data_IF_469670634156
#
_entry.id   IF_469670634156
#
_cell.length_a   1.000
_cell.length_b   1.000
_cell.length_c   1.000
_cell.angle_alpha   90.00
_cell.angle_beta   90.00
_cell.angle_gamma   90.00
#
_symmetry.space_group_name_H-M   'P 1'
#
loop_
_entity.id
_entity.type
_entity.pdbx_description
1 polymer ?
#
# COMPACT_ATOMS: atom_id res chain seq x y z
N UNK A 1 -35.76 30.10 9.73
CA UNK A 1 -36.13 29.39 10.31
C UNK A 1 -37.22 28.22 9.43
N UNK A 2 -35.77 26.95 9.36
CA UNK A 2 -36.33 25.99 8.52
C UNK A 2 -35.16 24.73 9.03
N UNK A 3 -35.91 23.67 10.48
CA UNK A 3 -35.58 22.76 10.58
C UNK A 3 -34.94 21.33 9.57
N UNK A 4 -33.55 21.32 9.22
CA UNK A 4 -33.45 19.89 8.84
C UNK A 4 -33.72 18.68 10.03
N UNK A 5 -34.11 17.58 9.56
CA UNK A 5 -34.22 16.63 10.27
C UNK A 5 -33.16 15.73 9.62
N UNK A 6 -32.59 14.95 10.88
CA UNK A 6 -31.28 14.05 10.64
C UNK A 6 -32.18 13.03 10.60
N UNK A 7 -31.73 11.72 9.46
CA UNK A 7 -31.98 10.31 9.54
C UNK A 7 -31.05 9.56 10.30
N UNK A 8 -30.99 9.47 10.75
CA UNK A 8 -29.85 8.30 11.55
C UNK A 8 -30.10 6.92 10.96
N UNK A 9 -29.05 6.00 10.20
CA UNK A 9 -29.45 4.89 9.94
C UNK A 9 -28.34 3.98 10.74
N UNK A 10 -28.90 3.52 11.48
CA UNK A 10 -28.79 2.23 12.73
C UNK A 10 -28.31 0.84 11.80
N UNK A 11 -26.97 0.92 11.07
CA UNK A 11 -26.60 -0.50 11.10
C UNK A 11 -26.71 -1.51 12.10
N UNK A 12 -27.22 -2.22 12.33
CA UNK A 12 -27.12 -3.76 13.04
C UNK A 12 -26.45 -4.60 13.01
N UNK A 13 -25.17 -4.50 13.71
CA UNK A 13 -24.01 -5.83 13.29
C UNK A 13 -24.64 -7.19 14.31
N UNK A 14 -25.03 -8.09 13.15
CA UNK A 14 -25.37 -9.45 14.51
C UNK A 14 -24.16 -9.87 14.38
N UNK A 15 -23.39 -10.04 15.67
CA UNK A 15 -22.58 -11.27 15.85
C UNK A 15 -23.06 -12.37 15.95
N UNK A 16 -22.85 -13.62 15.06
CA UNK A 16 -23.07 -14.96 15.69
C UNK A 16 -21.66 -15.53 16.07
N UNK A 17 -22.05 -16.16 17.46
CA UNK A 17 -21.17 -16.73 18.03
C UNK A 17 -21.33 -18.15 17.74
N UNK A 18 -20.16 -18.87 17.16
CA UNK A 18 -20.38 -20.26 17.22
C UNK A 18 -19.52 -20.95 18.02
N UNK A 19 -20.19 -21.32 19.32
CA UNK A 19 -19.70 -21.91 20.10
C UNK A 19 -18.92 -23.50 20.09
N UNK A 20 -18.14 -23.88 20.24
CA UNK A 20 -17.27 -24.96 19.99
C UNK A 20 -17.91 -25.78 20.72
N UNK A 21 -18.21 -27.29 20.67
CA UNK A 21 -18.57 -28.74 21.40
C UNK A 21 -18.50 -29.76 20.63
N UNK A 22 -17.55 -30.77 21.19
CA UNK A 22 -17.00 -31.80 20.27
C UNK A 22 -17.96 -32.79 20.49
N UNK A 23 -18.20 -33.83 19.60
CA UNK A 23 -18.26 -34.68 19.74
C UNK A 23 -19.29 -35.37 18.52
N UNK A 24 -18.46 -36.53 18.03
CA UNK A 24 -18.91 -37.82 17.50
C UNK A 24 -19.66 -37.88 15.99
N UNK A 25 -18.97 -38.34 15.43
CA UNK A 25 -19.50 -39.59 14.34
C UNK A 25 -21.08 -39.74 13.53
N UNK A 26 -21.14 -39.87 12.50
CA UNK A 26 -21.38 -40.68 12.02
C UNK A 26 -21.54 -40.62 10.68
N UNK A 27 -20.91 -41.85 10.19
CA UNK A 27 -20.93 -41.92 8.56
C UNK A 27 -22.42 -41.95 8.03
N UNK A 28 -22.77 -41.57 7.00
CA UNK A 28 -23.82 -42.39 6.34
C UNK A 28 -23.67 -42.12 4.36
N UNK A 29 -22.97 -43.03 4.16
CA UNK A 29 -23.24 -43.34 2.76
C UNK A 29 -24.11 -43.72 1.88
N UNK A 30 -24.26 -42.75 0.61
CA UNK A 30 -25.10 -43.21 0.15
C UNK A 30 -24.66 -43.90 -1.44
N UNK A 31 -24.56 -45.13 -1.46
CA UNK A 31 -24.50 -45.57 -2.76
C UNK A 31 -25.87 -45.15 -3.81
N UNK A 32 -25.40 -45.13 -4.97
CA UNK A 32 -26.16 -45.21 -5.94
C UNK A 32 -24.91 -45.26 -7.08
N UNK A 33 -25.01 -46.61 -7.27
CA UNK A 33 -24.53 -47.41 -8.55
C UNK A 33 -25.32 -47.30 -9.31
N UNK A 34 -24.69 -46.86 -10.86
CA UNK A 34 -25.28 -47.02 -12.17
C UNK A 34 -23.93 -47.93 -12.85
N UNK A 35 -23.90 -48.82 -12.35
CA UNK A 35 -23.58 -49.72 -14.02
C UNK A 35 -24.09 -49.78 -15.07
N UNK A 36 -23.40 -48.99 -16.26
CA UNK A 36 -23.69 -49.20 -17.18
C UNK A 36 -22.27 -50.04 -17.56
N UNK A 37 -22.49 -51.17 -17.84
CA UNK A 37 -21.97 -52.54 -18.27
C UNK A 37 -21.78 -52.00 -20.06
N UNK A 38 -20.70 -51.59 -20.58
CA UNK A 38 -21.36 -51.65 -22.21
C UNK A 38 -19.75 -52.45 -22.58
N UNK A 39 -19.52 -54.24 -22.42
CA UNK A 39 -19.09 -54.69 -23.11
C UNK A 39 -19.66 -54.94 -24.53
N UNK A 40 -19.52 -54.18 -25.36
CA UNK A 40 -19.44 -54.39 -27.08
C UNK A 40 -18.36 -55.30 -27.24
N UNK A 41 -18.66 -56.61 -27.55
CA UNK A 41 -18.32 -57.74 -28.26
C UNK A 41 -18.30 -57.54 -29.38
N UNK A 42 -17.36 -57.46 -30.28
CA UNK A 42 -17.38 -57.14 -31.89
C UNK A 42 -16.95 -58.46 -32.48
N UNK A 43 -17.80 -59.27 -32.50
CA UNK A 43 -17.41 -60.69 -33.67
C UNK A 43 -17.08 -60.18 -34.61
N UNK A 44 -15.94 -61.15 -34.97
CA UNK A 44 -14.83 -60.99 -35.87
C UNK A 44 -15.78 -61.41 -37.02
N UNK A 45 -16.48 -61.13 -37.97
CA UNK A 45 -16.77 -61.29 -38.98
C UNK A 45 -15.61 -60.53 -40.69
N UNK A 46 -15.41 -61.84 -40.79
CA UNK A 46 -14.54 -62.24 -42.14
C UNK A 46 -15.16 -61.76 -43.44
N UNK A 47 -14.98 -60.65 -44.00
CA UNK A 47 -15.57 -60.16 -45.56
C UNK A 47 -14.35 -59.10 -46.38
N UNK A 48 -14.54 -60.21 -47.23
CA UNK A 48 -13.82 -60.37 -48.70
C UNK A 48 -13.44 -59.17 -48.79
N UNK A 49 -12.17 -58.59 -49.47
CA UNK A 49 -11.41 -58.06 -50.46
C UNK A 49 -12.50 -57.70 -51.32
N UNK A 50 -12.54 -56.59 -51.56
CA UNK A 50 -12.80 -55.60 -52.64
C UNK A 50 -11.59 -54.30 -52.87
N UNK A 51 -10.81 -54.43 -53.63
CA UNK A 51 -9.95 -53.39 -54.45
C UNK A 51 -11.08 -51.98 -55.12
N UNK A 52 -10.93 -51.22 -54.34
CA UNK A 52 -11.79 -49.84 -54.95
C UNK A 52 -11.90 -48.94 -54.14
N UNK A 53 -11.49 -48.66 -52.75
CA UNK A 53 -11.44 -47.46 -52.09
C UNK A 53 -10.39 -47.37 -51.46
N UNK A 54 -9.09 -46.17 -52.24
CA UNK A 54 -8.26 -45.43 -51.27
C UNK A 54 -8.61 -44.33 -50.52
N UNK A 55 -9.59 -44.90 -48.97
CA UNK A 55 -9.75 -43.74 -48.15
C UNK A 55 -8.37 -43.67 -48.00
N UNK A 56 -7.39 -42.71 -47.73
CA UNK A 56 -6.78 -42.34 -47.01
C UNK A 56 -6.83 -42.10 -45.60
N UNK A 57 -7.73 -42.54 -44.42
CA UNK A 57 -7.74 -42.37 -43.68
C UNK A 57 -6.27 -42.33 -43.23
N UNK A 58 -5.80 -41.74 -43.08
CA UNK A 58 -4.37 -41.19 -42.10
C UNK A 58 -4.75 -41.43 -40.75
N UNK A 59 -4.34 -42.08 -39.83
CA UNK A 59 -4.80 -42.20 -38.68
C UNK A 59 -4.42 -40.75 -37.66
N UNK A 60 -5.60 -40.20 -37.15
CA UNK A 60 -5.63 -38.61 -36.45
C UNK A 60 -4.62 -38.93 -35.64
N UNK A 61 -2.87 -38.32 -36.05
CA UNK A 61 -2.51 -37.77 -35.54
C UNK A 61 -2.77 -36.92 -34.40
N UNK A 62 -2.39 -37.64 -32.88
CA UNK A 62 -2.38 -36.24 -32.14
C UNK A 62 -1.10 -36.35 -31.57
N UNK A 63 -0.32 -35.29 -31.76
CA UNK A 63 1.32 -35.61 -31.30
C UNK A 63 1.64 -35.33 -30.17
N UNK A 64 0.93 -34.38 -29.19
CA UNK A 64 0.87 -33.76 -27.67
C UNK A 64 0.11 -35.14 -27.18
N UNK A 65 -1.05 -35.87 -27.26
CA UNK A 65 -1.97 -36.07 -26.70
C UNK A 65 -3.16 -35.56 -25.90
N UNK A 66 -3.19 -33.64 -26.16
CA UNK A 66 -4.82 -33.47 -25.59
C UNK A 66 -5.91 -33.98 -26.25
N UNK A 67 -5.84 -34.37 -26.80
CA UNK A 67 -7.13 -35.35 -27.10
C UNK A 67 -7.69 -34.33 -28.71
N UNK A 68 -7.41 -33.55 -29.39
CA UNK A 68 -7.11 -33.20 -30.68
C UNK A 68 -6.49 -33.45 -31.95
N UNK A 69 -6.93 -33.56 -33.16
CA UNK A 69 -5.78 -33.85 -33.80
C UNK A 69 -5.37 -33.25 -34.75
N UNK A 70 -4.18 -33.65 -34.85
CA UNK A 70 -2.90 -32.14 -35.65
C UNK A 70 -3.24 -31.48 -36.56
N UNK A 71 -4.40 -32.13 -37.34
CA UNK A 71 -5.09 -31.04 -38.37
C UNK A 71 -6.16 -29.80 -37.92
N UNK A 72 -6.15 -30.30 -36.83
CA UNK A 72 -7.07 -28.86 -36.37
C UNK A 72 -6.47 -28.87 -35.12
N UNK A 73 -5.86 -28.82 -34.48
CA UNK A 73 -5.17 -28.23 -33.82
C UNK A 73 -4.46 -27.22 -34.07
N UNK A 74 -4.26 -26.12 -33.35
CA UNK A 74 -3.25 -24.90 -33.98
C UNK A 74 -1.84 -24.81 -33.19
N UNK A 75 -1.47 -26.11 -31.97
CA UNK A 75 -0.93 -26.27 -31.51
C UNK A 75 -0.30 -27.40 -31.48
N UNK A 76 -0.11 -28.38 -32.43
CA UNK A 76 0.24 -29.56 -32.27
C UNK A 76 1.39 -30.02 -31.42
N UNK A 77 2.15 -29.67 -30.65
CA UNK A 77 2.91 -30.12 -29.93
C UNK A 77 2.87 -29.28 -28.45
N UNK A 78 1.51 -28.73 -28.02
CA UNK A 78 2.03 -28.15 -26.54
C UNK A 78 0.29 -28.89 -26.08
N UNK A 79 0.31 -29.70 -25.51
CA UNK A 79 -1.17 -29.89 -24.99
C UNK A 79 -1.84 -29.21 -24.03
N UNK A 80 -1.21 -28.71 -23.84
CA UNK A 80 -2.72 -27.17 -23.09
C UNK A 80 -3.32 -26.28 -24.04
N UNK A 81 -2.74 -26.15 -25.55
CA UNK A 81 -3.66 -25.11 -26.34
C UNK A 81 -4.04 -25.94 -27.46
N UNK A 82 -5.03 -25.80 -28.03
CA UNK A 82 -5.48 -26.54 -28.91
C UNK A 82 -5.84 -25.68 -30.09
N UNK A 83 -6.53 -23.94 -29.63
CA UNK A 83 -7.06 -22.91 -30.21
C UNK A 83 -6.69 -22.02 -30.52
N UNK A 84 -6.46 -20.96 -31.33
CA UNK A 84 -6.16 -19.80 -31.16
C UNK A 84 -7.63 -18.84 -32.14
N UNK A 85 -7.97 -17.82 -30.82
CA UNK A 85 -9.47 -17.29 -31.84
C UNK A 85 -8.95 -16.04 -32.80
N UNK A 86 -7.82 -15.58 -32.27
CA UNK A 86 -7.27 -13.88 -32.80
C UNK A 86 -6.29 -14.29 -33.66
N UNK A 87 -6.22 -15.60 -33.87
CA UNK A 87 -4.44 -15.86 -34.62
C UNK A 87 -3.30 -14.81 -34.56
N UNK A 88 -3.08 -14.53 -33.03
CA UNK A 88 -2.05 -13.81 -32.47
C UNK A 88 -0.62 -14.98 -32.36
N UNK A 89 -0.98 -16.06 -32.12
CA UNK A 89 0.13 -16.90 -32.06
C UNK A 89 0.30 -17.57 -30.87
N UNK A 90 -0.37 -17.42 -29.31
CA UNK A 90 -0.74 -17.48 -28.36
C UNK A 90 -2.29 -17.86 -28.57
N UNK A 91 -1.87 -19.53 -27.73
CA UNK A 91 -3.48 -20.18 -27.33
C UNK A 91 -4.40 -19.81 -26.52
N UNK A 92 -5.69 -20.22 -26.78
CA UNK A 92 -6.61 -19.12 -25.91
C UNK A 92 -6.05 -19.67 -24.25
N UNK A 93 -5.92 -20.52 -24.19
CA UNK A 93 -5.74 -21.08 -22.89
C UNK A 93 -4.39 -20.13 -22.14
N UNK A 94 -3.62 -19.59 -22.76
CA UNK A 94 -2.34 -19.18 -21.94
C UNK A 94 -2.71 -17.41 -22.26
N UNK A 95 -3.83 -16.87 -23.19
CA UNK A 95 -3.73 -15.73 -23.69
C UNK A 95 -4.87 -15.20 -22.52
N UNK A 96 -4.50 -13.73 -22.20
CA UNK A 96 -5.53 -13.03 -21.46
C UNK A 96 -6.32 -12.60 -22.32
N UNK A 97 -6.04 -12.04 -23.26
CA UNK A 97 -7.42 -11.73 -24.22
C UNK A 97 -7.30 -12.24 -26.16
N UNK A 98 -7.82 -13.35 -25.80
CA UNK A 98 -8.46 -14.49 -26.68
C UNK A 98 -8.94 -14.09 -27.99
N UNK A 99 -9.52 -12.91 -28.02
CA UNK A 99 -9.67 -12.14 -29.24
C UNK A 99 -9.50 -10.91 -29.64
N UNK A 100 -8.32 -10.56 -29.21
CA UNK A 100 -7.75 -9.26 -29.18
C UNK A 100 -6.07 -9.58 -29.84
N UNK A 101 -5.99 -9.97 -31.14
CA UNK A 101 -4.41 -9.92 -31.33
C UNK A 101 -3.65 -8.94 -31.10
N UNK A 102 -4.12 -7.95 -30.29
CA UNK A 102 -3.08 -7.15 -30.05
C UNK A 102 -2.68 -7.01 -28.76
N UNK A 103 -3.01 -7.94 -27.93
CA UNK A 103 -2.95 -8.05 -26.23
C UNK A 103 -2.61 -9.48 -25.87
N UNK A 104 -2.09 -9.90 -25.17
CA UNK A 104 -2.09 -11.15 -24.62
C UNK A 104 -1.43 -11.61 -22.94
N UNK A 105 -1.08 -10.57 -22.53
CA UNK A 105 -1.05 -10.68 -21.04
C UNK A 105 -1.41 -9.57 -19.88
N UNK A 106 -1.98 -9.77 -18.91
CA UNK A 106 -2.45 -9.10 -18.21
C UNK A 106 -2.25 -9.33 -16.69
N UNK A 107 -1.13 -9.00 -15.96
CA UNK A 107 -0.45 -9.48 -15.17
C UNK A 107 -1.35 -9.37 -13.70
N UNK A 108 -2.18 -7.88 -13.58
CA UNK A 108 -2.61 -8.13 -12.70
C UNK A 108 -4.22 -8.55 -12.13
N UNK A 109 -4.80 -8.77 -13.97
CA UNK A 109 -6.33 -9.15 -13.84
C UNK A 109 -7.30 -8.30 -14.14
N UNK A 110 -6.84 -7.01 -13.82
CA UNK A 110 -7.76 -5.74 -14.20
C UNK A 110 -8.63 -5.35 -15.67
N UNK A 111 -8.15 -6.26 -16.46
CA UNK A 111 -8.57 -6.55 -17.93
C UNK A 111 -8.62 -5.47 -18.69
N UNK A 112 -7.04 -4.54 -18.56
CA UNK A 112 -6.15 -4.21 -19.40
C UNK A 112 -4.52 -4.54 -19.90
N UNK A 113 -4.48 -4.65 -21.18
CA UNK A 113 -3.06 -5.34 -21.36
C UNK A 113 -1.82 -4.47 -20.76
N UNK A 114 -0.67 -5.59 -20.44
CA UNK A 114 0.48 -4.89 -19.49
C UNK A 114 1.17 -4.33 -20.92
N UNK A 115 0.88 -5.01 -22.26
CA UNK A 115 1.41 -4.25 -23.73
C UNK A 115 0.43 -4.45 -24.58
N UNK A 116 0.74 -3.78 -25.48
CA UNK A 116 -0.44 -3.72 -27.41
C UNK A 116 0.86 -3.43 -28.16
N UNK A 117 0.38 -4.70 -28.93
CA UNK A 117 2.11 -4.74 -30.21
C UNK A 117 1.69 -3.81 -30.85
N UNK A 118 2.62 -3.46 -31.49
CA UNK A 118 3.39 -2.40 -32.30
C UNK A 118 2.41 -2.39 -33.43
N UNK A 119 1.47 -0.95 -34.40
CA UNK A 119 1.32 -1.28 -35.10
C UNK A 119 -0.23 -2.10 -35.27
N UNK A 120 -0.83 -1.94 -34.08
CA UNK A 120 -2.03 -2.88 -34.22
C UNK A 120 -3.07 -2.05 -33.53
N UNK A 121 -4.08 -2.12 -33.83
CA UNK A 121 -5.41 -1.50 -33.54
C UNK A 121 -6.78 -2.12 -32.95
N UNK A 122 -6.62 -1.74 -31.52
CA UNK A 122 -7.59 -2.48 -30.60
C UNK A 122 -8.15 -1.27 -29.57
N UNK A 123 -9.35 -1.74 -29.10
CA UNK A 123 -10.16 -0.61 -28.07
C UNK A 123 -9.68 -0.82 -27.03
N UNK A 124 -8.84 -1.88 -26.52
CA UNK A 124 -7.99 -1.83 -24.95
C UNK A 124 -7.32 -0.35 -24.76
N UNK A 125 -7.04 0.02 -23.41
CA UNK A 125 -6.55 0.48 -22.68
C UNK A 125 -5.47 -0.04 -22.23
N UNK A 126 -4.03 0.67 -22.73
CA UNK A 126 -2.67 -0.13 -22.09
C UNK A 126 -3.04 0.29 -20.27
N UNK A 127 -2.40 -1.08 -19.61
CA UNK A 127 -2.15 -0.80 -18.67
C UNK A 127 -1.18 0.12 -17.93
N UNK A 128 -1.94 1.07 -17.21
CA UNK A 128 -0.70 1.57 -16.38
C UNK A 128 -0.41 1.59 -14.93
N UNK A 129 -0.86 0.29 -14.57
CA UNK A 129 -0.48 0.23 -13.03
C UNK A 129 -0.32 -1.79 -13.30
N UNK A 130 0.44 -1.86 -14.04
CA UNK A 130 0.52 -3.71 -14.29
C UNK A 130 0.56 -4.45 -13.53
N UNK A 131 1.14 -4.71 -12.30
CA UNK A 131 1.35 -5.75 -10.77
C UNK A 131 0.11 -5.56 -10.15
N UNK A 132 -0.39 -3.98 -10.30
CA UNK A 132 -2.06 -4.05 -9.61
C UNK A 132 -1.65 -3.27 -7.70
N UNK A 133 -0.24 -2.91 -7.54
CA UNK A 133 -0.09 -2.68 -6.50
C UNK A 133 -0.61 -0.74 -6.03
N UNK A 134 -1.36 -0.59 -6.50
CA UNK A 134 -2.01 1.09 -6.28
C UNK A 134 -0.73 2.05 -7.04
N UNK A 135 0.44 1.86 -7.41
CA UNK A 135 1.35 2.96 -8.27
C UNK A 135 1.70 2.26 -9.77
N UNK A 136 2.05 3.66 -10.15
CA UNK A 136 1.29 3.61 -11.67
C UNK A 136 3.31 3.40 -12.23
N UNK A 137 3.20 2.46 -13.70
CA UNK A 137 4.55 1.87 -13.54
C UNK A 137 5.35 3.31 -14.12
N UNK A 138 5.22 4.41 -14.68
CA UNK A 138 5.95 5.51 -14.56
C UNK A 138 6.25 5.96 -13.54
N UNK A 139 5.92 6.35 -12.16
CA UNK A 139 6.32 6.43 -10.92
C UNK A 139 7.19 5.38 -10.21
N UNK A 140 6.87 4.80 -10.56
CA UNK A 140 7.63 3.26 -10.06
C UNK A 140 9.22 3.32 -10.57
N UNK A 141 8.91 3.33 -11.77
CA UNK A 141 9.98 3.31 -12.95
C UNK A 141 11.10 4.45 -12.06
N UNK A 142 10.46 5.88 -12.07
CA UNK A 142 11.23 7.30 -11.54
C UNK A 142 11.85 7.44 -10.81
N UNK A 143 11.12 6.45 -9.31
CA UNK A 143 11.50 5.99 -8.34
C UNK A 143 12.15 4.77 -8.11
N UNK A 144 12.53 3.90 -8.79
CA UNK A 144 13.39 2.79 -8.64
C UNK A 144 12.83 1.52 -8.46
N UNK A 145 11.75 1.48 -8.17
CA UNK A 145 10.74 0.36 -8.42
C UNK A 145 10.34 -0.46 -9.48
N UNK A 146 9.57 -1.85 -9.06
CA UNK A 146 9.61 -2.47 -10.09
C UNK A 146 8.62 -2.42 -10.85
N UNK A 147 7.76 -2.21 -11.58
CA UNK A 147 6.29 -2.39 -11.76
C UNK A 147 5.69 -3.46 -12.45
N UNK A 148 6.45 -4.41 -12.16
CA UNK A 148 5.57 -5.94 -12.63
C UNK A 148 5.78 -6.79 -10.95
N UNK A 149 6.26 -6.21 -10.14
CA UNK A 149 6.28 -6.93 -8.98
C UNK A 149 5.10 -5.66 -7.55
N UNK A 150 4.09 -6.28 -7.73
CA UNK A 150 3.45 -5.59 -6.24
C UNK A 150 4.18 -5.51 -5.06
N UNK A 151 5.22 -6.41 -4.74
CA UNK A 151 5.67 -6.33 -3.36
C UNK A 151 7.22 -5.24 -3.23
N UNK A 152 6.74 -4.81 -4.85
CA UNK A 152 8.25 -3.77 -4.95
C UNK A 152 7.56 -2.08 -4.90
N UNK A 153 6.76 -1.82 -4.01
CA UNK A 153 6.54 -0.51 -3.75
C UNK A 153 7.14 0.73 -3.35
N UNK A 154 6.78 1.79 -3.88
CA UNK A 154 7.54 3.18 -3.42
C UNK A 154 7.67 3.09 -2.06
N UNK A 155 8.27 3.68 -1.21
CA UNK A 155 7.94 3.76 -0.14
C UNK A 155 7.03 5.00 -0.05
N UNK A 156 6.77 4.98 0.94
CA UNK A 156 4.75 5.60 1.70
C UNK A 156 4.89 5.55 3.04
N UNK A 157 5.62 6.39 3.76
CA UNK A 157 5.84 6.58 5.43
C UNK A 157 4.13 6.96 5.90
N UNK A 158 3.71 7.86 5.60
CA UNK A 158 2.42 8.20 6.46
C UNK A 158 1.13 7.73 5.90
N UNK A 159 1.41 6.60 4.23
CA UNK A 159 0.58 5.99 3.65
C UNK A 159 -0.85 6.91 2.94
N UNK A 160 -0.59 7.79 2.60
CA UNK A 160 -1.69 9.02 2.51
C UNK A 160 -1.37 8.44 0.87
N UNK A 161 -0.60 7.96 -0.39
CA UNK A 161 -0.68 7.45 -1.17
C UNK A 161 0.00 8.33 -2.23
N UNK A 162 1.03 8.97 -1.89
CA UNK A 162 1.78 9.98 -2.10
C UNK A 162 3.14 8.83 -1.77
N UNK A 163 4.42 8.55 -2.58
CA UNK A 163 5.79 7.96 -2.31
C UNK A 163 6.64 9.19 -1.63
N UNK A 164 7.09 8.90 -0.59
CA UNK A 164 7.79 9.87 0.01
C UNK A 164 9.15 10.50 -0.88
N UNK A 165 9.22 9.92 -2.16
CA UNK A 165 9.94 10.54 -3.12
C UNK A 165 9.79 11.53 -4.05
N UNK A 166 8.64 12.21 -3.48
CA UNK A 166 7.16 12.84 -4.52
C UNK A 166 6.52 13.78 -3.56
N UNK A 167 6.44 12.96 -2.35
CA UNK A 167 5.78 13.96 -0.85
C UNK A 167 6.39 15.00 -0.87
N UNK A 168 5.17 16.25 -0.11
CA UNK A 168 6.58 17.53 0.80
C UNK A 168 6.13 17.43 1.90
N UNK A 169 5.55 16.48 2.16
CA UNK A 169 4.97 16.45 3.46
C UNK A 169 4.82 14.65 4.40
N UNK A 170 6.18 14.02 4.35
CA UNK A 170 6.30 12.81 4.46
C UNK A 170 5.58 12.12 5.91
N UNK A 171 5.29 12.98 6.10
CA UNK A 171 4.10 12.16 8.08
C UNK A 171 3.07 13.10 8.25
N UNK A 172 2.68 13.99 7.36
CA UNK A 172 1.60 14.52 7.38
C UNK A 172 0.97 15.10 8.18
N UNK A 173 1.77 15.91 9.32
CA UNK A 173 1.97 16.81 10.58
C UNK A 173 1.58 18.04 9.92
N UNK A 174 1.60 18.16 8.76
CA UNK A 174 1.11 19.53 8.16
C UNK A 174 2.63 20.71 8.00
N UNK A 175 3.96 20.47 8.15
CA UNK A 175 4.77 21.00 7.99
C UNK A 175 5.49 20.71 6.59
N UNK A 176 6.26 21.45 5.63
CA UNK A 176 6.92 20.93 4.84
C UNK A 176 7.88 20.31 4.96
N UNK A 177 8.40 19.22 4.12
CA UNK A 177 9.77 18.80 4.47
C UNK A 177 11.22 19.63 4.06
N UNK A 178 10.53 20.59 3.55
CA UNK A 178 11.94 21.54 3.71
C UNK A 178 12.75 22.37 4.94
N UNK A 179 11.27 22.59 5.79
CA UNK A 179 11.40 23.34 6.78
C UNK A 179 11.27 22.66 8.15
N UNK A 180 10.59 21.36 7.95
CA UNK A 180 10.08 20.49 9.23
C UNK A 180 11.75 19.70 9.99
N UNK A 181 12.35 19.63 10.48
CA UNK A 181 13.55 18.92 11.47
C UNK A 181 12.84 17.50 11.57
N UNK A 182 11.97 17.14 11.78
CA UNK A 182 11.79 15.66 11.66
C UNK A 182 11.00 15.52 10.56
N UNK A 183 11.19 15.12 9.31
CA UNK A 183 10.53 15.16 8.12
C UNK A 183 9.67 13.47 7.83
N UNK A 184 10.13 12.20 8.68
CA UNK A 184 9.42 11.22 9.59
C UNK A 184 9.02 11.19 10.45
N UNK A 185 8.71 11.86 11.28
CA UNK A 185 8.41 11.58 12.47
C UNK A 185 7.27 10.90 13.05
N UNK A 186 6.77 11.40 14.01
CA UNK A 186 5.33 11.01 14.82
C UNK A 186 3.89 11.39 13.78
N UNK A 187 3.69 10.44 13.53
CA UNK A 187 2.40 10.23 12.70
C UNK A 187 0.92 10.57 13.79
N UNK A 188 -0.08 11.38 12.88
CA UNK A 188 -1.57 11.73 13.16
C UNK A 188 -1.71 12.94 14.46
N UNK A 189 -0.68 13.45 14.24
CA UNK A 189 -0.87 14.67 15.19
C UNK A 189 -0.52 16.42 13.66
N UNK A 190 -0.41 17.30 14.63
CA UNK A 190 -0.67 18.56 13.46
C UNK A 190 0.84 19.32 14.20
N UNK A 191 1.94 19.87 13.69
CA UNK A 191 2.82 20.54 13.64
C UNK A 191 2.24 22.28 14.34
N UNK A 192 3.60 22.82 14.84
CA UNK A 192 3.18 24.09 15.45
C UNK A 192 1.87 24.43 16.54
N UNK A 193 1.57 23.25 16.28
CA UNK A 193 0.73 23.11 17.96
C UNK A 193 1.19 23.18 19.43
N UNK A 194 0.41 22.91 20.45
CA UNK A 194 0.97 22.78 21.78
C UNK A 194 1.95 21.65 22.12
N UNK A 195 2.21 21.14 21.33
CA UNK A 195 2.85 19.50 21.20
C UNK A 195 4.26 20.27 20.48
N UNK A 196 4.62 21.48 19.90
CA UNK A 196 5.86 21.60 19.07
C UNK A 196 6.33 23.17 19.52
N UNK A 197 6.83 23.77 20.28
CA UNK A 197 6.55 24.51 21.35
C UNK A 197 7.73 25.60 20.29
N UNK A 198 8.86 24.95 19.68
CA UNK A 198 9.61 25.86 18.78
C UNK A 198 9.35 25.85 17.32
N UNK A 199 8.10 25.01 16.90
CA UNK A 199 7.27 25.08 15.79
C UNK A 199 8.36 24.39 14.48
N UNK A 200 9.61 23.68 14.60
CA UNK A 200 10.53 23.10 14.32
C UNK A 200 9.99 21.65 13.61
N UNK A 201 8.31 21.03 13.37
CA UNK A 201 8.33 20.29 12.67
C UNK A 201 7.87 18.49 14.04
N UNK A 202 9.24 18.63 14.53
CA UNK A 202 9.19 17.62 15.71
C UNK A 202 8.53 17.38 16.73
N UNK A 203 7.61 16.41 17.48
CA UNK A 203 6.98 16.34 18.40
C UNK A 203 7.46 15.87 19.47
N UNK A 204 7.12 17.48 20.08
CA UNK A 204 7.81 17.73 22.44
C UNK A 204 7.72 16.20 22.86
N UNK A 205 8.73 16.32 23.45
CA UNK A 205 8.71 15.01 24.62
C UNK A 205 8.60 13.51 24.04
N UNK A 206 8.69 13.77 22.37
CA UNK A 206 8.87 12.03 21.44
C UNK A 206 9.64 11.80 20.77
N UNK A 207 10.38 12.75 19.83
CA UNK A 207 11.23 12.78 18.87
C UNK A 207 11.84 14.22 19.16
N UNK A 208 11.77 14.92 19.51
CA UNK A 208 12.01 16.36 19.74
C UNK A 208 13.25 16.15 21.09
N UNK A 209 14.51 16.13 21.26
CA UNK A 209 16.13 16.12 22.24
C UNK A 209 15.63 17.88 22.67
N UNK A 210 15.28 18.74 22.53
CA UNK A 210 14.84 19.90 22.81
C UNK A 210 14.29 20.94 22.29
N UNK A 211 13.28 20.49 23.32
CA UNK A 211 11.72 21.02 22.79
C UNK A 211 11.46 22.44 22.52
N UNK A 212 12.43 23.20 22.83
CA UNK A 212 12.29 25.07 23.20
C UNK A 212 13.20 25.07 22.16
N UNK A 213 14.45 24.66 21.58
CA UNK A 213 15.58 24.94 20.75
C UNK A 213 16.45 25.73 20.99
N UNK A 214 16.62 25.81 22.71
CA UNK A 214 16.96 26.78 23.41
C UNK A 214 18.89 26.44 23.39
N UNK A 215 18.71 25.31 23.25
CA UNK A 215 20.12 24.83 23.03
C UNK A 215 20.85 23.97 24.08
N UNK A 216 20.11 23.48 25.06
CA UNK A 216 20.28 23.10 26.17
C UNK A 216 18.66 21.17 26.00
N UNK A 217 19.17 20.45 25.99
CA UNK A 217 18.50 19.13 26.01
C UNK A 217 17.69 18.87 27.01
N UNK A 218 16.71 18.87 26.28
CA UNK A 218 15.65 18.45 28.02
C UNK A 218 15.76 17.83 28.88
N UNK A 219 16.54 16.70 28.65
CA UNK A 219 17.17 16.12 29.48
C UNK A 219 18.21 16.61 30.97
N UNK A 220 18.71 18.04 30.51
CA UNK A 220 19.66 18.49 31.13
C UNK A 220 19.33 20.26 31.55
N UNK A 221 17.86 20.40 30.29
CA UNK A 221 17.21 21.61 30.69
C UNK A 221 16.15 21.94 31.80
N UNK A 222 16.66 22.54 32.72
CA UNK A 222 15.25 23.04 33.85
C UNK A 222 14.52 24.17 33.72
N UNK A 223 14.12 24.21 32.39
CA UNK A 223 13.07 24.82 31.48
C UNK A 223 12.58 25.05 30.27
N UNK A 224 11.93 23.85 30.34
CA UNK A 224 11.85 23.02 28.94
C UNK A 224 10.83 24.26 27.82
N UNK A 225 10.26 25.32 28.45
CA UNK A 225 10.08 25.94 27.94
C UNK A 225 10.42 27.48 27.93
N UNK A 226 11.58 27.96 27.05
CA UNK A 226 12.42 28.93 27.38
C UNK A 226 11.89 29.57 25.89
N UNK A 227 11.50 30.61 26.04
CA UNK A 227 10.54 31.85 25.21
C UNK A 227 11.50 31.74 23.69
N UNK A 228 11.12 31.72 22.63
CA UNK A 228 11.86 31.95 21.60
C UNK A 228 12.34 33.55 21.27
N UNK A 229 13.71 33.41 21.08
CA UNK A 229 14.56 34.29 21.03
C UNK A 229 15.07 35.01 22.46
N UNK A 230 14.60 34.37 23.79
CA UNK A 230 15.60 34.63 24.37
C UNK A 230 16.80 33.48 25.11
N UNK A 231 17.77 33.92 25.73
CA UNK A 231 18.86 33.10 25.65
C UNK A 231 19.05 32.71 26.69
N UNK A 232 19.50 31.54 26.96
CA UNK A 232 19.11 30.83 28.15
C UNK A 232 20.60 30.75 28.64
N UNK A 233 21.03 30.04 30.28
CA UNK A 233 22.16 29.97 30.93
C UNK A 233 22.27 28.43 30.56
N UNK A 234 23.52 27.85 31.47
CA UNK A 234 23.97 26.84 31.08
C UNK A 234 22.75 25.59 31.48
N UNK A 235 21.81 26.02 32.23
CA UNK A 235 21.00 25.17 32.83
C UNK A 235 19.31 25.10 31.94
N UNK A 236 19.58 25.90 30.77
CA UNK A 236 18.51 26.34 29.50
C UNK A 236 17.40 27.33 30.62
N UNK A 237 17.52 27.84 31.34
CA UNK A 237 16.54 28.59 31.59
C UNK A 237 17.12 30.23 31.34
N UNK A 238 16.15 31.27 30.72
CA UNK A 238 15.97 32.52 30.07
C UNK A 238 16.48 33.76 31.54
N UNK A 239 16.82 34.78 31.46
CA UNK A 239 16.37 35.55 31.93
C UNK A 239 15.27 36.18 32.94
N UNK A 240 13.94 35.40 32.45
CA UNK A 240 12.37 35.59 32.23
C UNK A 240 11.51 34.79 32.92
N UNK A 241 12.91 33.50 33.16
CA UNK A 241 12.30 32.15 33.94
C UNK A 241 12.92 32.50 35.05
N UNK A 242 14.32 32.85 35.09
CA UNK A 242 15.10 32.61 36.78
C UNK A 242 14.81 33.99 37.56
N UNK A 243 14.49 33.70 38.43
CA UNK A 243 14.84 34.44 40.08
C UNK A 243 16.03 33.84 40.66
N UNK A 244 17.17 34.99 40.25
CA UNK A 244 18.08 34.60 40.94
C UNK A 244 18.72 34.68 42.31
N UNK A 245 17.56 35.52 42.81
CA UNK A 245 18.05 36.13 44.37
C UNK A 245 17.30 35.52 45.32
N UNK A 246 15.50 35.26 44.80
CA UNK A 246 14.71 33.98 44.94
C UNK A 246 13.79 34.99 46.17
N UNK A 247 13.73 36.30 45.67
CA UNK A 247 12.91 37.69 45.93
C UNK A 247 11.57 37.42 45.48
N UNK A 248 11.06 36.73 44.40
CA UNK A 248 10.09 36.73 43.45
C UNK A 248 9.88 37.32 42.27
N UNK A 249 10.67 38.08 41.52
CA UNK A 249 10.86 39.04 40.88
C UNK A 249 11.83 38.18 39.58
N UNK A 250 11.28 38.07 38.72
CA UNK A 250 12.49 37.51 37.86
C UNK A 250 13.70 38.01 37.03
N UNK A 251 14.65 37.87 36.78
CA UNK A 251 16.00 38.69 36.78
C UNK A 251 15.42 39.48 35.50
N UNK A 252 14.92 39.55 34.61
CA UNK A 252 14.48 40.23 33.49
C UNK A 252 13.79 41.38 33.47
N UNK A 253 13.26 41.44 34.91
CA UNK A 253 12.06 43.05 35.60
C UNK A 253 12.98 42.82 37.13
N UNK A 254 13.71 42.49 37.43
CA UNK A 254 14.68 42.63 38.79
C UNK A 254 15.23 43.97 38.26
N UNK A 255 15.32 44.56 39.04
CA UNK A 255 16.09 46.28 39.20
C UNK A 255 17.02 46.11 39.93
N UNK A 256 17.10 45.32 41.00
CA UNK A 256 18.43 45.63 42.05
C UNK A 256 18.22 44.13 42.57
N UNK A 257 20.13 43.58 42.71
CA UNK A 257 20.00 42.35 43.30
C UNK A 257 19.73 41.84 44.83
N UNK A 258 18.11 41.72 45.20
CA UNK A 258 18.12 41.66 46.42
C UNK A 258 16.37 41.74 46.65
N UNK A 259 15.91 42.01 47.90
CA UNK A 259 14.45 41.93 48.14
C UNK A 259 13.65 43.21 47.34
N UNK A 260 13.39 43.54 46.29
CA UNK A 260 12.71 44.88 46.03
C UNK A 260 11.61 45.31 46.57
N UNK A 261 11.00 44.99 47.87
CA UNK A 261 10.16 45.42 48.48
C UNK A 261 10.77 46.88 49.18
N UNK A 262 12.04 47.49 48.91
CA UNK A 262 12.36 48.81 49.40
C UNK A 262 13.26 49.24 48.20
N UNK A 263 13.10 49.00 47.36
CA UNK A 263 13.47 49.65 46.02
C UNK A 263 15.01 50.13 46.02
N UNK A 264 15.91 50.48 44.60
CA UNK A 264 17.15 50.99 44.27
C UNK A 264 17.33 52.55 45.00
N UNK A 265 17.32 52.59 46.31
CA UNK A 265 17.13 54.25 46.13
C UNK A 265 18.14 54.73 45.81
N UNK A 266 19.56 54.91 46.27
CA UNK A 266 20.90 55.33 45.37
C UNK A 266 21.29 54.82 44.16
N UNK A 267 20.66 54.20 43.48
CA UNK A 267 20.73 53.42 42.05
C UNK A 267 22.33 52.67 41.57
N UNK A 268 22.35 51.81 43.46
CA UNK A 268 23.86 51.15 43.12
C UNK A 268 23.24 49.82 42.68
N UNK A 269 22.36 49.50 42.19
CA UNK A 269 22.23 48.34 41.74
C UNK A 269 21.53 47.06 43.09
N UNK A 270 21.70 47.52 44.42
CA UNK A 270 21.29 46.60 45.14
C UNK A 270 19.42 47.02 46.09
N UNK A 271 18.78 46.24 46.56
CA UNK A 271 17.85 46.61 47.10
C UNK A 271 17.94 46.69 48.49
#
# INVERSE_FOLDING_TARGET
>A
MMKRKNASFAVTFLFLLCIISTSGCLEEEAETSNNIDNTNNYNNDNFNNDSTNQNTDSPNLDSDNDGYDDNYDKFPNDPNEWEDSDDDGIGDNGDNFPYDKCATKDMDGDGKPDSIKENCTTSLELDDDIDGDGYNNTLELSLGTNPRNPSSKPLDYDKDGLPDGIDTDMDNDGMNNTVDQCPRGSLNWEAGGSDDWDMDGCKDNTEDDDDDNDGVEDRYDNCEETPLNEIPNEEGCSASQRDTDGDGIVDSLDICWGNDSTGDADGDGLC
#
